data_IF_601413300736
#
_entry.id   IF_601413300736
#
_cell.length_a   1.000
_cell.length_b   1.000
_cell.length_c   1.000
_cell.angle_alpha   90.00
_cell.angle_beta   90.00
_cell.angle_gamma   90.00
#
_symmetry.space_group_name_H-M   'P 1'
#
loop_
_entity.id
_entity.type
_entity.pdbx_description
1 polymer ?
#
# COMPACT_ATOMS: atom_id res chain seq x y z
N UNK A 1 7.60 -14.20 17.69
CA UNK A 1 9.19 -13.35 18.32
C UNK A 1 9.11 -11.91 17.25
N UNK A 2 8.95 -11.22 17.44
CA UNK A 2 9.32 -9.92 17.75
C UNK A 2 9.98 -9.69 16.33
N UNK A 3 9.21 -8.70 15.21
CA UNK A 3 10.16 -8.43 13.83
C UNK A 3 11.27 -7.15 14.57
N UNK A 4 12.65 -7.55 14.48
CA UNK A 4 13.38 -6.94 14.70
C UNK A 4 13.52 -5.56 13.26
N UNK A 5 13.54 -5.04 13.72
CA UNK A 5 14.08 -3.50 13.11
C UNK A 5 14.96 -2.58 13.59
N UNK A 6 16.32 -2.97 12.15
CA UNK A 6 17.75 -2.63 12.31
C UNK A 6 17.28 -1.06 11.99
N UNK A 7 16.91 -0.33 12.42
CA UNK A 7 16.74 1.49 11.85
C UNK A 7 18.48 2.08 13.21
N UNK A 8 19.25 2.53 12.80
CA UNK A 8 20.41 3.42 13.44
C UNK A 8 19.37 4.54 13.83
N UNK A 9 18.28 5.06 13.99
CA UNK A 9 18.27 5.99 14.38
C UNK A 9 16.67 5.90 15.59
N UNK A 10 15.74 6.81 15.94
CA UNK A 10 14.39 6.94 16.11
C UNK A 10 13.66 6.94 14.99
N UNK A 11 12.89 5.69 14.94
CA UNK A 11 11.95 4.95 13.39
C UNK A 11 10.87 6.55 13.87
N UNK A 12 11.09 7.25 12.58
CA UNK A 12 9.93 8.12 12.87
C UNK A 12 8.52 7.04 12.10
N UNK A 13 7.23 8.06 12.88
CA UNK A 13 6.03 7.03 12.59
C UNK A 13 5.88 6.71 10.83
N UNK A 14 5.75 8.08 10.32
CA UNK A 14 6.50 7.56 8.23
C UNK A 14 6.88 6.40 7.89
N UNK A 15 7.61 6.04 8.39
CA UNK A 15 8.79 4.79 8.02
C UNK A 15 8.23 3.66 8.94
N UNK A 16 7.83 3.79 10.12
CA UNK A 16 6.99 2.61 10.86
C UNK A 16 5.77 2.32 9.98
N UNK A 17 5.00 3.17 9.70
CA UNK A 17 3.78 2.76 8.71
C UNK A 17 4.20 1.99 8.16
N UNK A 18 4.85 2.94 7.01
CA UNK A 18 5.67 1.91 5.74
C UNK A 18 6.10 0.64 5.73
N UNK A 19 6.40 0.54 6.45
CA UNK A 19 7.53 -1.04 6.92
C UNK A 19 6.01 -2.17 7.52
N UNK A 20 4.86 -1.30 8.41
CA UNK A 20 3.81 -2.41 9.17
C UNK A 20 3.13 -2.72 7.46
N UNK A 21 2.59 -1.41 7.18
CA UNK A 21 2.06 -2.35 5.84
C UNK A 21 2.40 -3.35 5.00
N UNK A 22 3.83 -2.77 4.50
CA UNK A 22 4.32 -4.12 3.65
C UNK A 22 4.96 -5.70 4.80
N UNK A 23 5.02 -5.46 5.79
CA UNK A 23 4.57 -6.57 6.65
C UNK A 23 3.04 -7.70 6.41
N UNK A 24 2.29 -6.45 6.58
CA UNK A 24 1.00 -7.08 6.32
C UNK A 24 0.76 -7.48 5.03
N UNK A 25 0.47 -6.53 4.17
CA UNK A 25 0.36 -6.97 2.91
C UNK A 25 1.65 -7.32 1.85
N UNK A 26 1.67 -8.81 2.02
CA UNK A 26 3.12 -9.32 1.02
C UNK A 26 2.47 -9.29 -0.78
N UNK A 27 1.58 -8.48 -0.92
CA UNK A 27 1.44 -8.56 -2.69
C UNK A 27 2.16 -7.10 -2.66
N UNK A 28 1.88 -6.34 -1.81
CA UNK A 28 2.33 -4.79 -2.01
C UNK A 28 3.57 -4.72 -2.58
N UNK A 29 4.40 -4.73 -3.48
CA UNK A 29 5.98 -4.54 -3.95
C UNK A 29 6.62 -3.43 -3.43
N UNK A 30 5.93 -2.29 -3.33
CA UNK A 30 6.61 -0.94 -3.26
C UNK A 30 5.29 0.31 -2.37
N UNK A 31 5.99 1.13 -1.74
CA UNK A 31 5.08 2.15 -1.10
C UNK A 31 5.81 3.49 -1.41
N UNK A 32 5.45 4.27 -1.85
CA UNK A 32 5.75 5.83 -1.68
C UNK A 32 4.84 6.99 -1.16
N UNK A 33 5.65 7.76 -0.41
CA UNK A 33 5.10 8.75 -0.14
C UNK A 33 5.81 9.47 -0.30
N UNK A 34 4.63 10.66 -1.19
CA UNK A 34 5.33 11.98 -1.42
C UNK A 34 4.54 13.01 -0.55
N UNK A 35 5.70 13.52 0.64
CA UNK A 35 4.83 14.93 1.55
C UNK A 35 4.31 15.83 0.74
N UNK A 36 5.04 16.70 -0.30
CA UNK A 36 4.22 17.74 -0.79
C UNK A 36 2.72 17.40 -1.38
N UNK A 37 2.62 16.28 -2.17
CA UNK A 37 1.38 15.95 -2.59
C UNK A 37 0.08 15.17 -1.51
N UNK A 38 0.76 14.95 -0.22
CA UNK A 38 0.33 13.64 0.74
C UNK A 38 -0.42 13.14 0.33
N UNK A 39 0.62 12.25 -0.71
CA UNK A 39 0.12 10.69 -1.25
C UNK A 39 0.80 9.87 -0.95
N UNK A 40 0.08 8.77 -0.68
CA UNK A 40 0.98 7.39 -0.73
C UNK A 40 0.74 6.85 -2.18
N UNK A 41 1.23 5.76 -2.39
CA UNK A 41 1.32 5.21 -3.93
C UNK A 41 1.82 3.94 -3.25
N UNK A 42 0.91 2.94 -3.99
CA UNK A 42 1.50 1.16 -3.95
C UNK A 42 1.04 0.57 -4.78
N UNK A 43 2.37 -0.10 -4.89
CA UNK A 43 2.74 -0.33 -6.32
C UNK A 43 2.20 -2.01 -6.31
N UNK A 44 1.94 -2.61 -6.88
CA UNK A 44 1.43 -4.48 -7.27
C UNK A 44 2.42 -4.66 -8.49
N UNK A 45 2.78 -5.37 -8.72
CA UNK A 45 3.38 -6.61 -9.69
C UNK A 45 2.55 -7.81 -10.25
N UNK A 46 2.29 -7.68 -11.40
CA UNK A 46 1.26 -8.46 -11.71
C UNK A 46 2.23 -9.80 -12.94
N UNK A 47 2.17 -10.71 -13.06
CA UNK A 47 2.66 -11.74 -13.61
C UNK A 47 2.02 -12.26 -14.93
N UNK A 48 2.52 -11.93 -16.08
CA UNK A 48 1.67 -12.24 -17.18
C UNK A 48 1.23 -11.32 -18.32
N UNK A 49 0.40 -11.55 -19.00
CA UNK A 49 0.13 -10.26 -20.09
C UNK A 49 -1.52 -10.38 -19.34
N UNK A 50 -1.44 -8.92 -18.84
CA UNK A 50 -3.39 -8.93 -18.30
C UNK A 50 -3.66 -7.76 -19.26
N UNK A 51 -4.82 -8.46 -20.27
CA UNK A 51 -5.71 -6.94 -21.45
C UNK A 51 -5.98 -6.13 -20.86
N UNK A 52 -5.60 -4.67 -21.85
CA UNK A 52 -6.44 -3.37 -21.17
C UNK A 52 -7.41 -3.63 -21.20
N UNK A 53 -8.49 -3.92 -21.80
CA UNK A 53 -10.06 -4.29 -21.35
C UNK A 53 -10.65 -4.74 -19.82
N UNK A 54 -9.66 -5.83 -19.23
CA UNK A 54 -9.63 -6.28 -18.21
C UNK A 54 -8.84 -4.98 -17.12
N UNK A 55 -8.00 -4.23 -17.26
CA UNK A 55 -7.30 -3.25 -16.69
C UNK A 55 -8.76 -1.97 -16.38
N UNK A 56 -8.72 -1.99 -17.48
CA UNK A 56 -9.98 -0.44 -17.88
C UNK A 56 -11.22 -0.77 -16.50
N UNK A 57 -11.45 -2.06 -16.99
CA UNK A 57 -12.70 -2.50 -16.07
C UNK A 57 -12.73 -2.61 -14.61
N UNK A 58 -11.45 -3.20 -14.51
CA UNK A 58 -11.27 -2.71 -12.73
C UNK A 58 -10.64 -1.68 -12.12
N UNK A 59 -10.35 -0.33 -13.35
CA UNK A 59 -10.16 0.55 -12.82
C UNK A 59 -11.54 1.53 -12.30
N UNK A 60 -12.04 1.25 -13.38
CA UNK A 60 -13.78 1.70 -13.11
C UNK A 60 -14.39 0.76 -12.19
N UNK A 61 -14.23 -0.34 -11.77
CA UNK A 61 -15.20 -0.88 -10.43
C UNK A 61 -13.92 -0.43 -9.18
N UNK A 62 -13.03 -0.40 -9.36
CA UNK A 62 -11.53 -0.33 -8.30
C UNK A 62 -12.20 1.64 -7.80
N UNK A 63 -11.91 2.18 -8.64
CA UNK A 63 -12.20 3.89 -7.99
C UNK A 63 -14.06 3.77 -8.05
N UNK A 64 -15.05 3.15 -8.38
CA UNK A 64 -16.26 3.14 -8.31
C UNK A 64 -16.57 2.75 -6.63
N UNK A 65 -15.62 1.40 -6.35
CA UNK A 65 -15.48 0.90 -4.92
C UNK A 65 -14.94 1.63 -3.96
N UNK A 66 -13.61 2.16 -4.05
CA UNK A 66 -13.50 3.59 -2.91
C UNK A 66 -13.89 4.58 -3.21
N UNK A 67 -14.30 4.99 -3.47
CA UNK A 67 -15.85 6.30 -3.50
C UNK A 67 -16.82 5.58 -2.81
N UNK A 68 -17.15 4.85 -3.14
CA UNK A 68 -18.38 4.22 -2.22
C UNK A 68 -18.20 4.08 -1.05
N UNK A 69 -17.20 3.38 -0.56
CA UNK A 69 -16.54 3.13 0.86
C UNK A 69 -16.43 4.25 1.41
N UNK A 70 -15.80 5.47 1.01
CA UNK A 70 -15.28 6.99 1.71
C UNK A 70 -16.66 7.59 1.61
N UNK A 71 -17.57 7.42 0.80
CA UNK A 71 -18.86 7.80 1.22
C UNK A 71 -19.95 7.63 2.34
N UNK A 72 -19.20 6.37 2.60
CA UNK A 72 -20.31 5.40 3.47
C UNK A 72 -19.79 5.88 5.06
N UNK A 73 -18.09 6.56 4.75
CA UNK A 73 -17.62 6.58 6.24
C UNK A 73 -17.35 7.81 6.28
N UNK A 74 -18.15 9.02 5.69
CA UNK A 74 -18.15 10.18 5.74
C UNK A 74 -17.19 10.63 5.44
N UNK A 75 -15.92 10.52 4.60
CA UNK A 75 -14.96 11.02 4.10
C UNK A 75 -14.99 11.61 2.39
N UNK A 76 -14.21 12.44 2.21
CA UNK A 76 -13.76 13.27 1.06
C UNK A 76 -12.49 12.60 0.58
N UNK A 77 -12.29 11.89 0.16
CA UNK A 77 -10.96 11.74 -0.56
C UNK A 77 -11.06 12.44 -2.18
N UNK A 78 -9.66 13.25 -1.86
CA UNK A 78 -9.03 13.83 -2.46
C UNK A 78 -8.83 13.32 -3.65
N UNK A 79 -8.10 11.88 -3.62
CA UNK A 79 -7.00 11.39 -4.45
C UNK A 79 -7.72 10.04 -4.58
N UNK A 80 -8.31 9.26 -5.77
CA UNK A 80 -8.63 8.16 -6.04
C UNK A 80 -8.21 7.91 -7.24
N UNK A 81 -6.71 7.23 -7.50
CA UNK A 81 -6.26 6.87 -8.85
C UNK A 81 -5.51 5.52 -8.65
N UNK A 82 -6.04 4.94 -9.89
CA UNK A 82 -5.55 3.42 -10.31
C UNK A 82 -4.77 4.03 -12.03
N UNK A 83 -3.74 3.18 -11.92
CA UNK A 83 -2.92 3.87 -13.50
C UNK A 83 -2.20 2.09 -13.28
N UNK A 84 -1.80 1.98 -14.75
CA UNK A 84 -1.38 0.69 -14.70
C UNK A 84 0.06 0.91 -15.94
N UNK A 85 1.03 0.13 -15.90
CA UNK A 85 1.99 0.16 -17.24
C UNK A 85 2.57 -1.58 -17.14
N UNK A 86 2.31 -1.34 -18.28
CA UNK A 86 2.41 -3.05 -19.31
C UNK A 86 3.04 -3.06 -19.85
N UNK A 87 4.27 -4.33 -19.51
CA UNK A 87 5.65 -4.87 -20.27
C UNK A 87 5.14 -5.92 -20.85
N UNK A 88 6.49 -6.89 -21.33
CA UNK A 88 6.04 -8.13 -22.56
C UNK A 88 5.62 -9.35 -21.57
N UNK A 89 6.14 -9.17 -20.25
CA UNK A 89 5.58 -10.15 -19.38
C UNK A 89 4.93 -9.98 -17.74
N UNK A 90 5.00 -8.83 -17.95
CA UNK A 90 4.98 -8.01 -16.70
C UNK A 90 3.67 -7.07 -16.51
N UNK A 91 2.86 -6.16 -15.20
CA UNK A 91 2.63 -5.05 -15.63
C UNK A 91 2.85 -4.80 -14.10
N UNK A 92 2.60 -3.49 -14.26
CA UNK A 92 2.59 -2.64 -12.55
C UNK A 92 1.34 -2.29 -12.57
N UNK A 93 0.73 -2.36 -11.74
CA UNK A 93 -0.50 -1.47 -11.06
C UNK A 93 -0.31 -0.70 -10.01
N UNK A 94 -0.72 1.09 -9.95
CA UNK A 94 -0.60 1.39 -9.02
C UNK A 94 -1.62 2.31 -8.48
N UNK A 95 -1.74 2.38 -7.80
CA UNK A 95 -2.79 2.67 -6.70
C UNK A 95 -2.12 4.18 -5.76
N UNK A 96 -3.06 5.14 -5.89
CA UNK A 96 -3.01 6.79 -5.34
C UNK A 96 -3.70 7.13 -4.51
N UNK A 97 -3.61 6.80 -3.38
CA UNK A 97 -4.18 7.95 -1.95
C UNK A 97 -4.38 8.85 -1.72
N UNK A 98 -4.49 9.58 -1.62
CA UNK A 98 -4.65 10.93 -0.61
C UNK A 98 -4.22 10.61 1.47
N UNK A 99 -3.08 10.61 1.77
CA UNK A 99 -2.51 10.69 3.40
C UNK A 99 -4.12 11.04 4.06
N UNK A 100 -4.68 12.09 3.82
CA UNK A 100 -6.04 12.78 4.70
C UNK A 100 -6.96 11.72 4.94
N UNK A 101 -7.26 10.74 3.87
CA UNK A 101 -8.77 10.19 4.17
C UNK A 101 -8.41 9.00 4.24
N UNK A 102 -7.09 8.54 3.73
CA UNK A 102 -7.01 7.24 3.92
C UNK A 102 -7.18 6.51 5.21
N UNK A 103 -7.72 5.32 4.91
CA UNK A 103 -7.66 4.61 6.86
C UNK A 103 -7.16 2.94 6.47
N UNK A 104 -6.69 2.25 7.49
CA UNK A 104 -6.93 0.96 7.48
C UNK A 104 -7.31 0.12 6.46
N UNK A 105 -8.84 -0.09 6.86
CA UNK A 105 -10.47 -0.62 6.29
C UNK A 105 -10.62 -0.32 4.97
N UNK A 106 -9.62 0.86 4.58
CA UNK A 106 -9.38 1.22 2.75
C UNK A 106 -8.29 0.10 2.57
N UNK A 107 -7.32 0.58 2.99
CA UNK A 107 -6.09 -0.37 2.71
C UNK A 107 -6.88 -2.24 2.32
N UNK A 108 -7.47 -2.22 3.36
CA UNK A 108 -8.02 -4.15 3.32
C UNK A 108 -9.13 -3.85 1.74
N UNK A 109 -9.73 -3.00 1.73
CA UNK A 109 -10.79 -2.82 0.64
C UNK A 109 -9.96 -3.09 -0.91
N UNK A 110 -8.56 -1.88 -0.71
CA UNK A 110 -7.83 -2.09 -1.75
C UNK A 110 -7.08 -3.58 -2.05
N UNK A 111 -7.15 -4.22 -1.28
CA UNK A 111 -5.90 -5.52 -1.11
C UNK A 111 -6.93 -6.40 -1.59
N UNK A 112 -8.37 -6.25 -1.12
CA UNK A 112 -9.78 -7.31 -1.17
C UNK A 112 -9.71 -6.86 -2.54
N UNK A 113 -10.19 -6.07 -3.92
CA UNK A 113 -9.93 -5.95 -4.92
C UNK A 113 -9.45 -6.48 -5.87
N UNK A 114 -7.95 -6.15 -5.45
CA UNK A 114 -6.88 -6.56 -6.19
C UNK A 114 -6.27 -8.01 -6.07
N UNK A 115 -6.75 -8.34 -5.08
CA UNK A 115 -6.86 -10.02 -5.04
C UNK A 115 -8.07 -10.44 -6.10
N UNK A 116 -8.86 -10.31 -5.86
CA UNK A 116 -10.11 -11.01 -6.29
C UNK A 116 -10.13 -10.94 -7.95
N UNK A 117 -9.66 -9.63 -8.07
CA UNK A 117 -9.35 -9.71 -9.54
C UNK A 117 -8.07 -10.14 -10.61
N UNK A 118 -6.92 -9.98 -9.57
CA UNK A 118 -5.27 -10.21 -10.03
C UNK A 118 -4.62 -11.86 -9.33
N UNK A 119 -5.51 -12.09 -8.36
CA UNK A 119 -4.97 -12.77 -7.53
C UNK A 119 -3.61 -14.03 -8.23
N UNK A 120 -4.09 -14.29 -8.69
CA UNK A 120 -3.61 -15.49 -9.27
C UNK A 120 -2.25 -14.95 -10.38
N UNK A 121 -2.49 -13.75 -10.42
CA UNK A 121 -1.16 -13.26 -11.39
C UNK A 121 -0.29 -12.17 -10.37
N UNK A 122 -0.88 -12.20 -8.90
CA UNK A 122 -0.19 -11.27 -8.15
C UNK A 122 1.28 -11.83 -7.65
N UNK A 123 2.28 -10.83 -7.82
CA UNK A 123 3.76 -10.98 -7.43
C UNK A 123 3.75 -10.91 -5.80
N UNK A 124 3.77 -12.10 -4.94
CA UNK A 124 3.66 -12.16 -3.47
C UNK A 124 4.97 -12.72 -2.94
N UNK A 125 5.60 -12.49 -2.18
CA UNK A 125 6.44 -12.97 -1.20
C UNK A 125 5.89 -13.14 0.14
N UNK A 126 5.26 -14.21 -0.21
CA UNK A 126 4.41 -14.86 1.11
C UNK A 126 5.88 -15.38 2.42
N UNK A 127 5.42 -14.84 3.51
CA UNK A 127 6.32 -15.05 4.79
C UNK A 127 5.78 -16.35 5.25
N UNK A 128 5.88 -18.07 5.15
CA UNK A 128 5.49 -18.55 5.63
C UNK A 128 5.40 -18.50 7.15
N UNK A 129 6.76 -17.70 7.95
CA UNK A 129 6.79 -17.87 9.56
C UNK A 129 5.83 -16.31 10.53
N UNK A 130 5.31 -15.30 9.51
CA UNK A 130 4.42 -14.51 10.01
C UNK A 130 3.09 -15.33 10.41
N UNK A 131 3.09 -15.06 12.08
CA UNK A 131 1.76 -15.46 12.83
C UNK A 131 0.67 -14.78 12.89
N UNK A 132 -0.67 -15.29 12.52
CA UNK A 132 -1.87 -14.05 12.26
C UNK A 132 -1.82 -13.28 13.72
N UNK A 133 -1.56 -13.70 15.09
CA UNK A 133 -1.41 -12.68 15.74
C UNK A 133 -0.61 -11.51 15.83
N UNK A 134 0.87 -11.28 14.88
CA UNK A 134 1.55 -10.31 14.80
C UNK A 134 1.15 -10.06 13.54
N UNK A 135 0.12 -10.29 12.21
CA UNK A 135 -1.15 -9.31 11.53
C UNK A 135 -2.04 -8.47 12.13
N UNK A 136 -2.44 -9.15 13.51
CA UNK A 136 -3.59 -8.15 13.85
C UNK A 136 -2.68 -6.97 14.80
N UNK A 137 -1.86 -7.04 15.44
CA UNK A 137 -0.70 -6.29 15.76
C UNK A 137 -0.44 -5.09 14.70
N UNK A 138 -0.33 -5.50 13.37
CA UNK A 138 -0.07 -4.65 12.20
C UNK A 138 -0.86 -3.31 11.98
N UNK A 139 -2.13 -4.14 11.84
CA UNK A 139 -3.57 -3.29 11.99
C UNK A 139 -3.77 -2.18 12.83
N UNK A 140 -3.29 -2.44 13.52
CA UNK A 140 -3.63 -1.69 15.32
C UNK A 140 -2.42 -0.79 14.59
N UNK A 141 -1.39 -0.28 14.44
CA UNK A 141 0.04 -0.22 14.00
C UNK A 141 -0.36 1.07 12.96
N UNK A 142 -0.68 0.04 12.06
CA UNK A 142 -0.97 0.90 10.88
C UNK A 142 -2.09 1.95 10.80
N UNK A 143 -3.61 1.83 11.64
CA UNK A 143 -4.00 2.71 11.91
C UNK A 143 -3.17 3.92 12.77
N UNK A 144 -2.98 3.52 13.95
CA UNK A 144 -2.02 4.33 14.67
C UNK A 144 -1.33 5.56 14.37
N UNK A 145 -0.37 4.75 13.02
CA UNK A 145 0.80 5.38 12.74
C UNK A 145 -0.27 6.22 11.24
N UNK A 146 -1.17 5.88 10.81
CA UNK A 146 -1.96 6.98 9.52
C UNK A 146 -2.30 8.35 10.24
N UNK A 147 -2.78 7.99 11.55
CA UNK A 147 -3.40 9.23 12.54
C UNK A 147 -2.01 10.14 12.56
N UNK A 148 -1.14 9.60 13.27
CA UNK A 148 0.17 10.27 13.28
C UNK A 148 0.77 10.95 11.92
N UNK A 149 0.79 10.41 10.91
CA UNK A 149 0.91 11.19 9.71
C UNK A 149 0.13 12.13 8.83
N UNK A 150 -1.06 12.10 9.74
CA UNK A 150 -2.03 13.40 8.91
C UNK A 150 -2.13 14.51 9.74
N UNK A 151 -1.68 14.57 11.06
CA UNK A 151 -1.10 15.45 11.84
C UNK A 151 0.13 15.87 11.49
N UNK A 152 1.36 14.87 11.19
CA UNK A 152 2.76 15.41 11.26
C UNK A 152 2.75 15.58 10.04
N UNK A 153 3.23 16.56 9.47
CA UNK A 153 3.40 16.54 7.86
C UNK A 153 4.87 16.31 8.11
N UNK A 154 5.00 15.09 7.94
CA UNK A 154 6.67 14.68 7.18
C UNK A 154 7.05 15.45 5.86
N UNK A 155 8.40 16.00 6.02
CA UNK A 155 8.97 16.92 4.44
C UNK A 155 9.61 15.67 3.82
N UNK A 156 9.73 14.51 4.38
CA UNK A 156 10.70 13.22 3.69
C UNK A 156 10.02 13.07 2.52
N UNK A 157 10.74 12.41 1.30
CA UNK A 157 9.82 11.51 0.82
C UNK A 157 10.97 10.27 0.85
N UNK A 158 9.58 9.23 1.17
CA UNK A 158 9.99 8.11 1.12
C UNK A 158 9.75 7.48 0.69
N UNK A 159 10.40 5.85 0.23
CA UNK A 159 9.76 4.77 -1.18
C UNK A 159 10.74 4.11 -0.05
N UNK A 160 9.60 2.61 0.27
CA UNK A 160 9.60 1.55 0.68
C UNK A 160 9.50 0.58 -0.10
N UNK A 161 10.39 -0.64 -0.44
CA UNK A 161 10.05 -1.65 -1.51
C UNK A 161 10.42 -2.97 -0.68
N UNK A 162 10.02 -4.20 -0.74
CA UNK A 162 10.77 -5.30 -0.60
C UNK A 162 12.06 -5.82 -1.54
N UNK A 163 12.60 -6.82 -1.10
CA UNK A 163 13.78 -7.29 -1.44
C UNK A 163 14.38 -8.60 -0.66
N UNK A 164 13.69 -9.58 -1.60
CA UNK A 164 14.29 -11.20 -0.66
C UNK A 164 13.87 -11.49 0.80
N UNK A 165 12.09 -11.30 0.93
CA UNK A 165 11.89 -11.20 2.25
C UNK A 165 12.29 -10.00 3.43
N UNK A 166 12.95 -8.80 2.79
CA UNK A 166 13.43 -7.85 3.86
C UNK A 166 12.76 -6.34 3.00
N UNK A 167 11.85 -5.79 4.07
CA UNK A 167 11.50 -4.30 3.82
C UNK A 167 12.76 -3.51 3.87
N UNK A 168 12.95 -2.71 3.24
CA UNK A 168 13.74 -1.38 3.07
C UNK A 168 13.57 -0.38 2.85
N UNK A 169 13.63 1.01 3.37
CA UNK A 169 13.03 2.35 3.16
C UNK A 169 14.20 2.82 3.20
N UNK A 170 13.90 3.96 1.91
CA UNK A 170 14.99 5.33 2.01
C UNK A 170 14.44 6.51 1.78
N UNK A 171 14.85 7.20 2.16
CA UNK A 171 14.99 9.17 2.39
C UNK A 171 15.23 9.30 0.58
N UNK A 172 14.07 9.63 -0.26
CA UNK A 172 14.64 10.23 -1.73
C UNK A 172 14.98 11.38 -1.38
N UNK A 173 16.10 11.87 -1.30
CA UNK A 173 16.82 13.32 -2.13
C UNK A 173 16.38 14.01 -2.78
#
# INVERSE_FOLDING_TARGET
MGVRYRYNGEISDSVGLLISILVRYPEIGTINYEPGARILKFSFMLRGRVSREKLEGFRDQFVKSLATFNLLEQREAQVISLDYHCFEQLAVLEVQRDVGTLSQGEIDLIMTLVRQDFGESLVAEVNENVQEEDLLVQEEIIDHMLESIKREATQKKLIAFREEGRVLVFNKQ
#
